data_IF_299774724590
#
_entry.id   IF_299774724590
#
_cell.length_a   1.000
_cell.length_b   1.000
_cell.length_c   1.000
_cell.angle_alpha   90.00
_cell.angle_beta   90.00
_cell.angle_gamma   90.00
#
_symmetry.space_group_name_H-M   'P 1'
#
loop_
_entity.id
_entity.type
_entity.pdbx_description
1 polymer ?
#
# COMPACT_ATOMS: atom_id res chain seq x y z
N UNK A 1 3.48 52.54 15.11
CA UNK A 1 3.22 51.03 15.59
C UNK A 1 3.30 49.90 14.05
N UNK A 2 4.40 49.30 14.13
CA UNK A 2 4.75 48.39 13.00
C UNK A 2 3.95 47.31 13.37
N UNK A 3 3.21 46.48 12.14
CA UNK A 3 1.78 45.27 12.55
C UNK A 3 3.23 44.30 12.25
N UNK A 4 3.51 43.26 12.62
CA UNK A 4 3.86 42.27 12.30
C UNK A 4 3.39 41.34 11.54
N UNK A 5 3.47 41.12 10.05
CA UNK A 5 2.21 39.71 9.51
C UNK A 5 3.04 38.54 10.04
N UNK A 6 2.28 37.76 10.74
CA UNK A 6 2.88 36.21 11.18
C UNK A 6 2.79 35.61 10.34
N UNK A 7 2.80 35.54 9.05
CA UNK A 7 2.57 34.21 8.02
C UNK A 7 2.71 33.04 8.70
N UNK A 8 1.78 32.24 9.25
CA UNK A 8 1.75 31.12 9.72
C UNK A 8 1.96 30.31 8.91
N UNK A 9 3.13 29.25 8.45
CA UNK A 9 3.69 28.59 8.04
C UNK A 9 2.71 27.06 7.70
N UNK A 10 1.81 27.04 6.83
CA UNK A 10 0.94 25.61 6.89
C UNK A 10 1.83 25.21 6.19
N UNK A 11 2.87 23.96 6.90
CA UNK A 11 3.06 22.86 5.61
C UNK A 11 2.20 22.39 4.60
N UNK A 12 2.46 21.89 3.60
CA UNK A 12 1.50 21.17 2.67
C UNK A 12 1.16 19.92 3.29
N UNK A 13 0.16 19.44 3.14
CA UNK A 13 -0.06 18.00 3.41
C UNK A 13 0.34 16.94 2.62
N UNK A 14 0.84 15.74 3.12
CA UNK A 14 1.07 14.87 2.12
C UNK A 14 -0.40 14.69 1.25
N UNK A 15 0.29 13.86 0.24
CA UNK A 15 -0.51 13.81 -0.91
C UNK A 15 0.07 12.22 -2.08
N UNK A 16 -0.77 11.25 -2.78
CA UNK A 16 -0.46 10.25 -3.28
C UNK A 16 -0.61 10.81 -4.78
N UNK A 17 0.54 10.26 -5.08
CA UNK A 17 0.64 10.81 -6.68
C UNK A 17 0.07 9.69 -7.38
N UNK A 18 0.37 8.38 -7.11
CA UNK A 18 0.66 6.89 -8.09
C UNK A 18 0.78 5.68 -6.81
N UNK A 19 -0.28 4.86 -7.16
CA UNK A 19 0.18 3.49 -6.60
C UNK A 19 0.12 2.16 -7.33
N UNK A 20 0.99 1.54 -7.20
CA UNK A 20 1.11 0.06 -8.15
C UNK A 20 1.45 -0.79 -7.15
N UNK A 21 1.15 -1.94 -7.81
CA UNK A 21 1.23 -3.26 -6.53
C UNK A 21 2.32 -4.48 -7.56
N UNK A 22 2.95 -4.72 -6.68
CA UNK A 22 3.92 -6.31 -7.40
C UNK A 22 3.16 -7.09 -6.66
N UNK A 23 3.86 -8.25 -6.86
CA UNK A 23 4.71 -9.77 -5.97
C UNK A 23 5.97 -9.71 -6.06
N UNK A 24 6.76 -9.95 -5.11
CA UNK A 24 8.08 -10.01 -4.73
C UNK A 24 8.27 -11.18 -5.32
N UNK A 25 8.54 -11.85 -6.72
CA UNK A 25 8.91 -12.42 -7.87
C UNK A 25 9.07 -13.96 -7.34
N UNK A 26 8.67 -14.22 -6.09
CA UNK A 26 8.80 -16.13 -5.15
C UNK A 26 7.47 -16.27 -4.85
N UNK A 27 6.22 -16.57 -5.81
CA UNK A 27 5.36 -17.49 -5.03
C UNK A 27 5.76 -18.47 -4.31
N UNK A 28 5.75 -18.88 -3.13
CA UNK A 28 6.58 -19.89 -2.58
C UNK A 28 5.81 -21.19 -3.03
N UNK A 29 6.65 -22.07 -2.73
CA UNK A 29 6.43 -23.86 -3.08
C UNK A 29 5.14 -23.88 -1.89
N UNK A 30 4.16 -25.16 -2.33
CA UNK A 30 3.74 -26.04 -1.15
C UNK A 30 3.13 -25.20 0.18
N UNK A 31 2.30 -24.77 0.41
CA UNK A 31 2.23 -23.84 2.06
C UNK A 31 3.21 -22.35 2.38
N UNK A 32 3.49 -21.71 1.28
CA UNK A 32 3.97 -20.51 1.50
C UNK A 32 3.41 -19.03 1.82
N UNK A 33 4.41 -18.44 2.16
CA UNK A 33 4.04 -16.85 2.05
C UNK A 33 4.51 -16.22 0.91
N UNK A 34 3.03 -15.52 0.10
CA UNK A 34 3.66 -14.62 -0.63
C UNK A 34 3.74 -13.52 -0.05
N UNK A 35 5.03 -12.22 -0.44
CA UNK A 35 4.99 -11.26 -0.21
C UNK A 35 4.69 -10.40 -1.37
N UNK A 36 3.54 -9.20 -1.26
CA UNK A 36 2.67 -8.75 -2.08
C UNK A 36 3.49 -6.90 -1.64
N UNK A 37 3.97 -6.37 -2.57
CA UNK A 37 4.51 -4.57 -2.47
C UNK A 37 3.36 -3.83 -3.20
N UNK A 38 3.08 -3.45 -2.59
CA UNK A 38 2.41 -1.94 -3.05
C UNK A 38 3.35 -0.69 -2.95
N UNK A 39 3.48 -0.51 -4.07
CA UNK A 39 4.65 0.97 -4.16
C UNK A 39 4.07 2.09 -4.34
N UNK A 40 3.68 3.14 -3.64
CA UNK A 40 2.95 4.28 -3.22
C UNK A 40 4.14 5.71 -3.50
N UNK A 41 3.78 6.48 -4.40
CA UNK A 41 4.79 7.66 -4.32
C UNK A 41 4.00 8.72 -4.20
N UNK A 42 4.45 9.83 -3.45
CA UNK A 42 3.92 10.80 -2.90
C UNK A 42 5.13 12.00 -3.25
N UNK A 43 3.97 13.44 -2.86
CA UNK A 43 4.71 14.19 -3.19
C UNK A 43 6.05 14.81 -2.28
N UNK A 44 6.37 14.09 -0.90
CA UNK A 44 7.27 14.20 -0.13
C UNK A 44 7.13 14.89 0.66
N UNK A 45 5.91 15.98 1.53
CA UNK A 45 5.17 16.11 2.10
C UNK A 45 5.08 14.96 3.44
N UNK A 46 5.58 15.28 4.43
CA UNK A 46 5.64 14.62 5.83
C UNK A 46 3.89 14.27 6.05
N UNK A 47 3.64 12.97 6.62
CA UNK A 47 1.84 12.53 6.99
C UNK A 47 1.76 10.97 7.10
N UNK A 48 0.65 10.96 7.34
CA UNK A 48 0.03 9.37 7.50
C UNK A 48 -0.72 9.16 6.39
N UNK A 49 -0.27 7.70 6.09
CA UNK A 49 -1.30 7.07 4.98
C UNK A 49 -1.80 6.16 5.36
N UNK A 50 -3.09 6.34 5.19
CA UNK A 50 -4.29 4.84 6.03
C UNK A 50 -4.59 4.12 4.60
N UNK A 51 -4.36 2.80 4.84
CA UNK A 51 -4.60 2.17 3.61
C UNK A 51 -4.98 0.55 4.19
N UNK A 52 -6.02 -0.24 3.53
CA UNK A 52 -5.93 -1.39 3.52
C UNK A 52 -6.09 -2.41 2.29
N UNK A 53 -6.05 -3.48 2.68
CA UNK A 53 -5.58 -4.70 1.18
C UNK A 53 -6.91 -5.39 1.80
N UNK A 54 -7.49 -5.76 -0.14
CA UNK A 54 -8.40 -6.35 -0.35
C UNK A 54 -8.03 -8.07 -0.51
N UNK A 55 -8.57 -9.06 -0.59
CA UNK A 55 -7.95 -10.37 -0.82
C UNK A 55 -8.56 -11.05 -1.60
N UNK A 56 -8.93 -11.69 -2.55
CA UNK A 56 -9.80 -12.81 -3.65
C UNK A 56 -10.54 -13.40 -2.48
N UNK A 57 -9.52 -14.15 -1.55
CA UNK A 57 -10.22 -15.30 -0.49
C UNK A 57 -11.16 -14.30 0.38
N UNK A 58 -11.75 -13.02 0.50
CA UNK A 58 -12.70 -12.14 0.95
C UNK A 58 -12.27 -12.20 2.21
N UNK A 59 -10.97 -11.63 2.62
CA UNK A 59 -10.39 -11.24 3.80
C UNK A 59 -10.17 -9.80 3.33
N UNK A 60 -9.40 -9.06 4.54
CA UNK A 60 -9.29 -8.05 4.25
C UNK A 60 -8.24 -7.55 5.24
N UNK A 61 -6.91 -6.52 5.25
CA UNK A 61 -6.44 -5.96 6.77
C UNK A 61 -6.87 -5.48 7.87
N UNK A 62 -8.42 -4.81 6.93
CA UNK A 62 -8.58 -3.55 7.83
C UNK A 62 -7.69 -2.56 7.43
N UNK A 63 -7.89 -1.12 8.08
CA UNK A 63 -7.15 -0.25 7.99
C UNK A 63 -5.82 0.04 8.85
N UNK A 64 -4.86 0.27 7.84
CA UNK A 64 -3.42 0.21 8.51
C UNK A 64 -2.94 1.87 8.39
N UNK A 65 -2.22 2.01 9.13
CA UNK A 65 -1.20 3.52 8.65
C UNK A 65 0.01 3.15 8.21
N UNK A 66 0.48 4.07 8.02
CA UNK A 66 1.95 4.08 7.30
C UNK A 66 2.35 5.84 7.60
N UNK A 67 3.73 5.79 8.25
CA UNK A 67 4.13 7.26 8.48
C UNK A 67 4.91 7.66 7.53
N UNK A 68 4.56 8.56 6.45
CA UNK A 68 5.40 9.18 5.40
C UNK A 68 6.79 10.61 6.02
N UNK A 69 7.59 10.32 6.09
CA UNK A 69 8.77 11.02 6.62
C UNK A 69 9.12 12.27 5.65
N UNK A 70 9.47 13.14 5.53
CA UNK A 70 9.72 14.27 4.66
C UNK A 70 10.75 14.28 3.87
N UNK A 71 10.57 14.05 2.88
CA UNK A 71 11.73 13.85 1.72
C UNK A 71 11.26 12.72 1.08
N UNK A 72 10.88 11.73 1.68
CA UNK A 72 10.02 10.35 1.10
C UNK A 72 9.10 10.85 0.31
N UNK A 73 9.06 9.86 -0.55
CA UNK A 73 8.72 9.83 -2.24
C UNK A 73 8.33 8.84 -2.44
N UNK A 74 8.30 7.59 -1.66
CA UNK A 74 8.20 6.10 -1.78
C UNK A 74 7.65 5.46 -0.52
N UNK A 75 6.83 4.78 -0.31
CA UNK A 75 6.76 4.13 0.11
C UNK A 75 6.53 2.68 0.14
N UNK A 76 6.87 1.52 0.60
CA UNK A 76 6.38 0.03 0.03
C UNK A 76 5.54 -0.49 1.28
N UNK A 77 4.04 -0.93 1.30
CA UNK A 77 3.15 -1.61 1.76
C UNK A 77 3.37 -2.72 1.49
N UNK A 78 3.27 -3.92 2.19
CA UNK A 78 3.73 -4.78 2.73
C UNK A 78 2.60 -5.85 3.07
N UNK A 79 1.90 -6.63 2.35
CA UNK A 79 0.81 -8.10 2.63
C UNK A 79 1.75 -9.41 2.44
N UNK A 80 1.45 -9.98 3.70
CA UNK A 80 2.02 -11.25 3.87
C UNK A 80 1.03 -11.78 3.92
N UNK A 81 0.46 -13.03 2.59
CA UNK A 81 -0.21 -13.69 2.65
C UNK A 81 -0.16 -15.26 2.05
N UNK A 82 -0.12 -16.12 3.19
CA UNK A 82 -0.16 -17.37 3.66
C UNK A 82 -0.68 -18.36 2.74
N UNK A 83 -0.60 -19.16 2.12
CA UNK A 83 -1.20 -19.89 1.08
C UNK A 83 -1.17 -21.55 2.05
N UNK A 84 -2.47 -22.22 2.10
CA UNK A 84 -2.37 -23.64 2.59
C UNK A 84 -2.60 -24.74 1.59
N UNK A 85 -2.38 -25.79 1.56
CA UNK A 85 -3.00 -26.74 0.92
C UNK A 85 -2.29 -26.82 -0.22
N UNK A 86 -2.40 -28.21 -0.88
CA UNK A 86 -2.20 -28.13 -2.75
C UNK A 86 -3.57 -27.79 -3.54
N UNK A 87 -2.94 -27.86 -4.70
CA UNK A 87 -4.08 -26.82 -5.79
C UNK A 87 -3.65 -25.95 -6.46
N UNK A 88 -4.46 -25.15 -6.95
CA UNK A 88 -4.40 -24.12 -7.93
C UNK A 88 -5.53 -23.12 -7.53
N UNK A 89 -4.75 -21.71 -7.15
CA UNK A 89 -5.43 -21.01 -6.76
C UNK A 89 -5.52 -19.14 -7.77
N UNK A 90 -6.23 -19.09 -7.81
CA UNK A 90 -5.81 -17.96 -8.72
C UNK A 90 -6.66 -16.51 -7.76
N UNK A 91 -5.27 -15.86 -7.42
CA UNK A 91 -5.31 -14.97 -6.16
C UNK A 91 -5.20 -13.37 -6.57
N UNK A 92 -5.93 -13.14 -6.24
CA UNK A 92 -5.63 -11.13 -6.20
C UNK A 92 -5.57 -10.47 -4.79
N UNK A 93 -4.67 -9.37 -5.26
CA UNK A 93 -4.75 -8.24 -4.03
C UNK A 93 -4.30 -7.28 -4.40
N UNK A 94 -5.75 -6.47 -4.05
CA UNK A 94 -5.97 -5.34 -4.31
C UNK A 94 -5.86 -3.77 -2.82
N UNK A 95 -4.91 -2.97 -3.63
CA UNK A 95 -4.46 -1.85 -2.32
C UNK A 95 -5.12 -0.89 -2.32
N UNK A 96 -5.93 -0.18 -1.95
CA UNK A 96 -6.67 0.88 -1.18
C UNK A 96 -6.01 1.97 -0.52
N UNK A 97 -6.02 2.96 -0.94
CA UNK A 97 -5.92 4.04 -0.10
C UNK A 97 -6.82 4.98 0.50
N UNK A 98 -7.27 4.41 2.00
CA UNK A 98 -8.28 5.37 2.53
C UNK A 98 -7.80 6.98 2.61
N UNK A 99 -7.07 7.01 2.98
CA UNK A 99 -6.28 8.81 3.03
C UNK A 99 -5.01 9.12 2.97
N UNK A 100 -4.41 9.96 2.10
CA UNK A 100 -4.88 10.91 1.78
C UNK A 100 -5.82 10.10 0.21
N UNK A 101 -6.94 10.97 0.19
CA UNK A 101 -8.30 10.07 -0.99
C UNK A 101 -7.64 10.79 -2.47
N UNK A 102 -8.58 9.90 -3.69
CA UNK A 102 -8.09 10.57 -4.74
C UNK A 102 -7.49 9.87 -5.82
N UNK A 103 -6.40 8.46 -5.34
CA UNK A 103 -5.74 7.58 -6.40
C UNK A 103 -7.00 6.69 -6.23
N UNK A 104 -6.53 6.19 -8.11
CA UNK A 104 -6.96 4.93 -7.96
C UNK A 104 -6.59 3.64 -7.50
N UNK A 105 -7.58 2.55 -7.13
CA UNK A 105 -7.29 1.25 -5.76
C UNK A 105 -5.85 0.59 -7.67
N UNK A 106 -5.14 -0.14 -7.37
CA UNK A 106 -4.09 -0.59 -7.61
C UNK A 106 -4.03 -2.26 -6.87
N UNK A 107 -4.25 -3.14 -8.09
CA UNK A 107 -3.86 -4.67 -7.83
C UNK A 107 -3.02 -5.28 -8.56
N UNK A 108 -2.76 -6.85 -8.07
CA UNK A 108 -1.82 -7.38 -8.72
C UNK A 108 -2.73 -8.80 -8.61
N UNK A 109 -2.95 -9.73 -10.05
CA UNK A 109 -3.31 -10.84 -9.96
C UNK A 109 -1.92 -12.21 -10.16
N UNK A 110 -1.90 -13.29 -9.28
CA UNK A 110 -1.03 -14.50 -9.32
C UNK A 110 -1.53 -15.43 -9.45
N UNK A 111 -1.45 -16.65 -9.64
CA UNK A 111 -1.60 -17.66 -9.49
C UNK A 111 -1.01 -18.48 -8.79
N UNK A 112 -0.91 -18.92 -7.81
CA UNK A 112 -0.42 -20.22 -6.85
C UNK A 112 -0.99 -21.30 -7.14
N UNK A 113 0.34 -22.03 -7.40
CA UNK A 113 0.33 -23.33 -7.82
C UNK A 113 1.07 -24.38 -6.89
N UNK A 114 -0.03 -25.24 -5.90
CA UNK A 114 1.19 -26.49 -5.38
C UNK A 114 1.01 -28.09 -6.06
N UNK A 115 1.71 -28.55 -6.47
CA UNK A 115 1.33 -30.04 -7.17
C UNK A 115 1.32 -30.86 -6.00
#
# INVERSE_FOLDING_TARGET
MSGYLLAQRLEPSLTVEEVSVETAATVPACGGTADIVGVVRTDGHAGTLAYHWLRSDGTTSGTLLETVTRGQRETRLHLLWTFRGRGRHEARAELRIDSPSGVSPAAVEFTYTCP
#
